data_IF_517201990354
#
_entry.id   IF_517201990354
#
_cell.length_a   1.000
_cell.length_b   1.000
_cell.length_c   1.000
_cell.angle_alpha   90.00
_cell.angle_beta   90.00
_cell.angle_gamma   90.00
#
_symmetry.space_group_name_H-M   'P 1'
#
loop_
_entity.id
_entity.type
_entity.pdbx_description
1 polymer ?
#
# COMPACT_ATOMS: atom_id res chain seq x y z
N UNK A 1 15.69 -7.84 -34.77
CA UNK A 1 15.62 -6.68 -34.61
C UNK A 1 14.93 -5.89 -33.89
N UNK A 2 13.52 -6.44 -33.58
CA UNK A 2 12.00 -6.22 -33.29
C UNK A 2 12.53 -6.68 -31.89
N UNK A 3 13.16 -7.86 -31.66
CA UNK A 3 12.87 -8.46 -29.81
C UNK A 3 14.26 -7.20 -29.16
N UNK A 4 15.03 -7.30 -29.68
CA UNK A 4 16.17 -6.41 -29.18
C UNK A 4 15.75 -4.87 -29.30
N UNK A 5 14.71 -3.99 -29.99
CA UNK A 5 14.23 -3.06 -29.76
C UNK A 5 13.09 -2.77 -28.77
N UNK A 6 12.30 -3.64 -28.54
CA UNK A 6 11.81 -4.06 -27.51
C UNK A 6 12.39 -4.17 -25.88
N UNK A 7 13.42 -4.69 -25.98
CA UNK A 7 14.43 -5.05 -24.56
C UNK A 7 14.78 -3.49 -24.51
N UNK A 8 15.22 -2.44 -25.15
CA UNK A 8 15.94 -1.28 -24.87
C UNK A 8 14.46 -0.59 -24.55
N UNK A 9 13.52 -0.42 -25.45
CA UNK A 9 12.68 0.91 -25.47
C UNK A 9 11.30 -0.03 -24.27
N UNK A 10 11.04 -1.09 -23.65
CA UNK A 10 10.22 -1.08 -23.25
C UNK A 10 10.50 -0.82 -21.73
N UNK A 11 9.44 0.02 -21.14
CA UNK A 11 9.89 0.46 -19.66
C UNK A 11 8.81 0.24 -18.63
N UNK A 12 9.07 0.08 -17.58
CA UNK A 12 8.31 -0.40 -16.77
C UNK A 12 6.56 0.07 -16.17
N UNK A 13 6.59 1.41 -16.57
CA UNK A 13 5.21 1.47 -16.60
C UNK A 13 4.18 1.65 -17.78
N UNK A 14 5.25 1.18 -18.77
CA UNK A 14 4.02 0.23 -19.94
C UNK A 14 3.25 -0.66 -19.20
N UNK A 15 1.66 -0.29 -19.58
CA UNK A 15 0.49 -1.62 -19.23
C UNK A 15 0.88 -2.81 -20.02
N UNK A 16 0.66 -3.80 -19.28
CA UNK A 16 0.85 -5.48 -19.94
C UNK A 16 -0.70 -6.03 -19.26
N UNK A 17 -1.62 -6.83 -20.73
CA UNK A 17 -1.14 -6.64 -21.54
C UNK A 17 -0.99 -5.64 -22.64
N UNK A 18 -0.56 -5.24 -23.46
CA UNK A 18 -0.35 -4.17 -24.18
C UNK A 18 0.16 -4.28 -25.57
N UNK A 19 -0.62 -3.36 -26.97
CA UNK A 19 -0.02 -3.43 -27.80
C UNK A 19 1.75 -3.32 -28.39
N UNK A 20 2.25 -2.19 -26.93
CA UNK A 20 3.74 -2.59 -27.04
C UNK A 20 4.39 -3.79 -26.64
N UNK A 21 3.99 -4.40 -26.55
CA UNK A 21 4.65 -6.52 -26.49
C UNK A 21 4.58 -7.01 -28.15
N UNK A 22 3.47 -6.14 -28.49
CA UNK A 22 3.60 -6.96 -30.33
C UNK A 22 4.79 -7.09 -31.08
N UNK A 23 6.05 -6.15 -30.80
CA UNK A 23 6.89 -6.41 -31.79
C UNK A 23 8.28 -7.34 -31.16
N UNK A 24 7.59 -7.85 -29.84
CA UNK A 24 8.61 -8.80 -29.52
C UNK A 24 7.67 -10.24 -30.05
N UNK A 25 6.21 -10.42 -29.65
CA UNK A 25 5.84 -11.19 -30.40
C UNK A 25 6.01 -11.97 -31.99
N UNK A 26 5.80 -10.75 -32.47
CA UNK A 26 6.10 -10.47 -34.15
C UNK A 26 7.37 -11.13 -34.28
N UNK A 27 8.52 -10.40 -33.80
CA UNK A 27 9.70 -10.78 -33.69
C UNK A 27 10.12 -12.36 -33.51
N UNK A 28 9.58 -13.25 -32.48
CA UNK A 28 9.81 -14.56 -32.11
C UNK A 28 8.85 -15.42 -33.20
N UNK A 29 8.24 -14.68 -34.09
CA UNK A 29 6.89 -15.28 -34.71
C UNK A 29 8.02 -15.44 -35.96
N UNK A 30 8.19 -14.35 -36.61
CA UNK A 30 9.13 -14.42 -37.65
C UNK A 30 10.52 -15.32 -37.60
N UNK A 31 11.00 -15.46 -36.78
CA UNK A 31 12.48 -16.37 -36.34
C UNK A 31 12.00 -17.91 -36.61
N UNK A 32 10.93 -17.95 -35.78
CA UNK A 32 9.90 -19.19 -36.14
C UNK A 32 9.84 -19.78 -37.56
N UNK A 33 9.09 -18.90 -38.18
CA UNK A 33 8.67 -19.23 -39.70
C UNK A 33 9.75 -19.52 -40.75
N UNK A 34 10.87 -18.71 -40.53
CA UNK A 34 11.55 -18.10 -41.53
C UNK A 34 13.16 -18.31 -41.31
N UNK A 35 13.29 -19.46 -40.00
CA UNK A 35 14.67 -19.38 -39.88
C UNK A 35 14.83 -20.44 -40.63
N UNK A 36 15.91 -20.58 -41.21
CA UNK A 36 16.96 -21.71 -42.54
C UNK A 36 17.79 -22.07 -42.22
N UNK A 37 18.02 -23.46 -42.37
CA UNK A 37 19.17 -23.55 -41.99
C UNK A 37 20.80 -23.04 -42.87
N UNK A 38 21.61 -22.52 -41.89
CA UNK A 38 22.78 -21.80 -42.54
C UNK A 38 22.71 -20.20 -42.39
N UNK A 39 22.10 -19.70 -42.08
CA UNK A 39 21.18 -18.42 -41.42
C UNK A 39 22.03 -17.85 -40.24
N UNK A 40 23.20 -16.68 -40.24
CA UNK A 40 23.69 -16.37 -39.04
C UNK A 40 22.09 -16.45 -37.43
N UNK A 41 21.28 -15.99 -37.81
CA UNK A 41 20.32 -16.02 -36.76
C UNK A 41 20.16 -17.21 -36.09
N UNK A 42 20.12 -18.40 -37.05
CA UNK A 42 19.82 -20.04 -37.11
C UNK A 42 20.94 -20.60 -36.39
N UNK A 43 22.43 -20.76 -36.97
CA UNK A 43 23.43 -20.80 -36.02
C UNK A 43 24.13 -19.86 -34.28
N UNK A 44 23.77 -18.64 -34.37
CA UNK A 44 23.51 -18.26 -33.05
C UNK A 44 22.85 -19.12 -32.42
N UNK A 45 21.08 -19.43 -32.08
CA UNK A 45 20.42 -20.14 -31.78
C UNK A 45 20.53 -21.34 -31.59
N UNK A 46 20.86 -22.13 -32.38
CA UNK A 46 21.52 -23.44 -32.58
C UNK A 46 22.72 -23.84 -31.83
N UNK A 47 23.30 -22.87 -31.33
CA UNK A 47 24.50 -22.80 -30.31
C UNK A 47 24.28 -23.70 -29.57
N UNK A 48 25.36 -24.72 -28.72
CA UNK A 48 25.44 -25.15 -27.62
C UNK A 48 24.74 -24.01 -25.78
N UNK A 49 25.46 -22.60 -26.09
CA UNK A 49 24.88 -22.05 -25.12
C UNK A 49 23.45 -22.01 -25.40
N UNK A 50 23.05 -21.40 -26.28
CA UNK A 50 21.33 -21.17 -26.44
C UNK A 50 20.48 -22.24 -25.99
N UNK A 51 20.76 -23.37 -27.15
CA UNK A 51 20.15 -24.99 -26.63
C UNK A 51 19.61 -25.08 -25.49
N UNK A 52 21.44 -24.85 -24.44
CA UNK A 52 21.45 -24.93 -23.47
C UNK A 52 20.31 -24.33 -22.32
N UNK A 53 20.73 -22.75 -22.51
CA UNK A 53 19.76 -21.88 -22.26
C UNK A 53 17.99 -22.71 -22.07
N UNK A 54 17.95 -22.71 -23.66
CA UNK A 54 16.32 -22.70 -24.07
C UNK A 54 15.92 -24.12 -23.10
N UNK A 55 16.56 -25.33 -23.03
CA UNK A 55 16.50 -26.54 -22.23
C UNK A 55 16.30 -26.05 -21.09
N UNK A 56 16.84 -25.30 -20.36
CA UNK A 56 16.19 -24.99 -18.78
C UNK A 56 15.51 -23.45 -18.70
N UNK A 57 14.75 -23.35 -19.95
CA UNK A 57 14.42 -21.75 -19.48
C UNK A 57 13.19 -22.03 -18.97
N UNK A 58 12.19 -22.93 -18.87
CA UNK A 58 11.11 -23.12 -18.22
C UNK A 58 11.35 -23.23 -17.03
N UNK A 59 12.06 -23.72 -16.33
CA UNK A 59 12.50 -24.22 -14.93
C UNK A 59 13.08 -22.80 -14.62
N UNK A 60 13.69 -21.97 -15.07
CA UNK A 60 14.69 -20.64 -15.04
C UNK A 60 12.98 -19.72 -14.73
N UNK A 61 11.91 -19.65 -15.62
CA UNK A 61 10.80 -19.05 -15.22
C UNK A 61 10.41 -19.64 -14.04
N UNK A 62 10.12 -20.91 -13.37
CA UNK A 62 9.28 -21.31 -12.29
C UNK A 62 10.25 -20.54 -10.71
N UNK A 63 12.08 -20.32 -11.25
CA UNK A 63 12.63 -20.18 -9.89
C UNK A 63 12.80 -18.90 -10.05
N UNK A 64 12.62 -18.24 -11.28
CA UNK A 64 13.11 -16.62 -10.89
C UNK A 64 12.48 -15.79 -9.67
N UNK A 65 11.11 -15.38 -9.70
CA UNK A 65 10.19 -14.87 -9.64
C UNK A 65 10.68 -15.35 -8.03
N UNK A 66 10.22 -16.60 -7.55
CA UNK A 66 10.24 -16.95 -6.19
C UNK A 66 12.09 -16.10 -5.29
N UNK A 67 13.01 -16.76 -5.76
CA UNK A 67 13.73 -16.68 -5.87
C UNK A 67 13.96 -15.26 -5.68
N UNK A 68 13.96 -14.34 -6.27
CA UNK A 68 14.40 -12.78 -6.22
C UNK A 68 13.82 -12.20 -5.61
N UNK A 69 12.04 -12.77 -5.08
CA UNK A 69 10.94 -12.16 -4.52
C UNK A 69 11.39 -12.29 -2.62
N UNK A 70 11.96 -14.00 -2.69
CA UNK A 70 12.52 -14.06 -1.27
C UNK A 70 13.65 -13.26 -0.88
N UNK A 71 14.75 -13.21 -1.85
CA UNK A 71 16.05 -12.13 -1.60
C UNK A 71 15.68 -10.80 -0.67
N UNK A 72 14.08 -10.24 -1.90
CA UNK A 72 13.81 -8.83 -1.56
C UNK A 72 13.14 -8.58 0.27
N UNK A 73 12.39 -9.99 0.64
CA UNK A 73 11.47 -10.06 1.60
C UNK A 73 12.22 -10.20 2.67
N UNK A 74 13.00 -10.83 2.51
CA UNK A 74 14.86 -11.37 3.30
C UNK A 74 15.33 -9.89 3.36
N UNK A 75 15.62 -9.15 2.41
CA UNK A 75 16.10 -7.97 2.40
C UNK A 75 17.98 -8.42 2.59
N UNK A 76 17.88 -9.65 1.46
CA UNK A 76 19.13 -10.29 1.02
C UNK A 76 19.70 -9.50 0.26
N UNK A 77 18.91 -9.14 -0.49
CA UNK A 77 19.43 -7.97 -1.70
C UNK A 77 19.08 -6.19 -1.44
N UNK A 78 20.19 -5.77 -0.79
CA UNK A 78 19.88 -4.57 -0.56
C UNK A 78 19.90 -3.16 -1.69
N UNK A 79 20.14 -3.90 -2.99
CA UNK A 79 20.79 -2.97 -4.37
C UNK A 79 22.05 -3.05 -4.48
N UNK A 80 22.57 -3.46 -4.30
CA UNK A 80 24.49 -4.11 -4.65
C UNK A 80 23.82 -4.96 -5.76
N UNK A 81 24.83 -4.77 -6.82
CA UNK A 81 25.09 -5.39 -7.89
C UNK A 81 25.16 -6.82 -7.82
N UNK A 82 26.28 -6.98 -6.76
CA UNK A 82 26.97 -8.55 -6.68
C UNK A 82 26.04 -9.20 -6.01
N UNK A 83 25.24 -8.71 -5.09
CA UNK A 83 23.98 -9.66 -4.70
C UNK A 83 23.01 -9.92 -5.64
N UNK A 84 22.38 -8.68 -6.74
CA UNK A 84 21.90 -9.42 -7.76
C UNK A 84 22.49 -10.22 -8.30
N UNK A 85 23.43 -10.52 -8.70
CA UNK A 85 24.54 -11.46 -9.33
C UNK A 85 24.31 -12.92 -8.71
N UNK A 86 24.36 -12.45 -7.08
CA UNK A 86 24.50 -13.77 -6.38
C UNK A 86 23.17 -14.25 -6.66
N UNK A 87 22.05 -13.65 -6.47
CA UNK A 87 20.71 -14.21 -6.63
C UNK A 87 20.55 -14.65 -7.76
N UNK A 88 21.30 -14.44 -9.00
CA UNK A 88 20.92 -15.01 -10.37
C UNK A 88 21.41 -16.18 -10.76
N UNK A 89 22.58 -16.13 -9.98
CA UNK A 89 23.44 -17.61 -10.09
C UNK A 89 23.02 -18.60 -9.14
N UNK A 90 22.05 -18.67 -8.19
CA UNK A 90 21.30 -19.22 -7.75
C UNK A 90 20.62 -19.70 -8.11
N UNK A 91 19.63 -18.79 -8.86
CA UNK A 91 18.20 -19.17 -9.46
C UNK A 91 18.82 -20.28 -10.82
N UNK A 92 19.81 -19.82 -10.92
CA UNK A 92 20.05 -20.98 -12.77
C UNK A 92 20.34 -22.08 -11.84
N UNK A 93 21.39 -22.35 -10.70
CA UNK A 93 21.95 -23.18 -10.52
C UNK A 93 20.37 -24.35 -9.87
N UNK A 94 19.01 -23.89 -9.22
CA UNK A 94 18.12 -24.38 -9.23
C UNK A 94 17.54 -24.86 -10.04
N UNK A 95 17.73 -23.92 -11.59
CA UNK A 95 16.77 -24.25 -12.43
C UNK A 95 17.60 -25.72 -13.26
N UNK A 96 18.71 -25.67 -13.54
CA UNK A 96 19.51 -26.36 -13.50
C UNK A 96 19.26 -27.76 -12.92
N UNK A 97 18.90 -27.71 -11.56
CA UNK A 97 19.28 -28.77 -10.81
C UNK A 97 17.49 -29.16 -11.13
N UNK A 98 17.01 -28.20 -11.26
CA UNK A 98 15.08 -28.67 -11.48
C UNK A 98 14.99 -29.47 -12.67
N UNK A 99 15.82 -28.59 -13.65
CA UNK A 99 15.84 -29.41 -15.18
C UNK A 99 15.96 -30.89 -14.95
N UNK A 100 17.27 -30.98 -14.66
CA UNK A 100 17.89 -32.83 -14.28
C UNK A 100 17.28 -33.66 -13.21
N UNK A 101 16.46 -33.06 -12.12
CA UNK A 101 16.37 -34.24 -11.00
C UNK A 101 14.74 -34.22 -11.16
N UNK A 102 13.92 -33.28 -11.97
CA UNK A 102 12.50 -33.47 -11.74
C UNK A 102 11.61 -32.93 -13.37
N UNK A 103 12.34 -32.42 -14.14
CA UNK A 103 11.56 -31.92 -15.26
C UNK A 103 12.25 -33.11 -16.37
N UNK A 104 13.05 -33.58 -16.65
CA UNK A 104 13.96 -34.14 -17.57
C UNK A 104 13.37 -35.60 -17.27
N UNK A 105 13.32 -35.96 -16.00
CA UNK A 105 12.69 -37.70 -15.81
C UNK A 105 11.43 -37.47 -16.30
N UNK A 106 10.19 -36.57 -15.68
CA UNK A 106 8.39 -36.63 -15.78
C UNK A 106 8.50 -36.28 -16.87
N UNK A 107 9.49 -36.23 -18.42
CA UNK A 107 9.37 -36.22 -19.61
C UNK A 107 9.75 -37.67 -20.21
N UNK A 108 10.15 -38.34 -19.58
CA UNK A 108 10.43 -39.61 -20.15
C UNK A 108 9.56 -40.73 -19.96
N UNK A 109 9.35 -41.04 -21.21
CA UNK A 109 7.91 -42.13 -21.17
C UNK A 109 8.03 -43.28 -20.40
N UNK A 110 9.40 -43.86 -20.28
CA UNK A 110 9.74 -45.04 -19.33
C UNK A 110 9.12 -45.25 -18.25
N UNK A 111 8.72 -44.06 -17.68
CA UNK A 111 8.22 -43.80 -16.01
C UNK A 111 6.56 -44.20 -16.58
N UNK A 112 5.78 -45.09 -16.07
CA UNK A 112 4.56 -45.42 -15.66
C UNK A 112 3.93 -43.95 -15.19
N UNK A 113 3.11 -43.74 -15.90
CA UNK A 113 2.84 -42.64 -15.75
C UNK A 113 1.68 -42.64 -14.06
N UNK A 114 1.48 -43.89 -13.59
CA UNK A 114 0.53 -43.67 -12.25
C UNK A 114 2.03 -43.17 -11.32
N UNK A 115 3.18 -43.60 -11.22
CA UNK A 115 3.81 -43.38 -10.14
C UNK A 115 4.63 -41.92 -10.23
N UNK A 116 4.35 -41.49 -11.19
CA UNK A 116 4.23 -39.37 -11.51
C UNK A 116 3.25 -38.96 -10.99
N UNK A 117 2.01 -39.28 -11.06
CA UNK A 117 1.43 -39.09 -10.22
C UNK A 117 1.26 -39.60 -8.96
N UNK A 118 1.82 -40.43 -8.33
CA UNK A 118 1.95 -41.16 -7.04
C UNK A 118 3.09 -39.98 -6.00
N UNK A 119 3.56 -39.57 -6.60
CA UNK A 119 4.94 -38.56 -6.45
C UNK A 119 4.53 -37.64 -5.92
N UNK A 120 3.79 -37.09 -7.30
CA UNK A 120 3.04 -35.49 -7.20
C UNK A 120 2.02 -35.28 -5.72
N UNK A 121 1.42 -36.43 -6.12
CA UNK A 121 0.21 -36.85 -4.42
C UNK A 121 0.65 -36.34 -3.29
N UNK A 122 2.23 -37.33 -3.40
CA UNK A 122 2.33 -37.22 -2.37
C UNK A 122 2.97 -36.06 -1.51
N UNK A 123 4.04 -35.21 -2.66
CA UNK A 123 4.57 -33.90 -2.14
C UNK A 123 3.44 -32.92 -2.04
N UNK A 124 2.44 -32.89 -2.83
CA UNK A 124 0.98 -32.07 -2.59
C UNK A 124 0.68 -32.31 -1.13
N UNK A 125 0.58 -33.53 -1.14
CA UNK A 125 0.12 -33.94 0.47
C UNK A 125 0.89 -32.87 1.82
N UNK A 126 2.41 -33.26 1.57
CA UNK A 126 3.10 -32.77 2.09
C UNK A 126 3.13 -30.64 2.28
N UNK A 127 3.03 -30.49 1.54
CA UNK A 127 2.76 -28.94 0.95
C UNK A 127 1.02 -28.76 1.90
N UNK A 128 0.11 -29.76 1.36
CA UNK A 128 -1.17 -29.45 2.46
C UNK A 128 -0.94 -29.30 3.73
N UNK A 129 0.05 -30.62 4.29
CA UNK A 129 0.04 -30.74 5.68
C UNK A 129 1.07 -29.14 6.39
N UNK A 130 1.95 -29.24 5.99
CA UNK A 130 2.96 -28.01 6.25
C UNK A 130 1.69 -26.34 5.97
N UNK A 131 1.32 -26.23 5.14
CA UNK A 131 0.32 -25.08 5.03
C UNK A 131 -0.73 -25.11 6.27
N UNK A 132 -1.27 -26.18 6.49
CA UNK A 132 -2.34 -26.44 7.42
C UNK A 132 -1.96 -26.21 8.33
N UNK A 133 -0.66 -26.76 8.31
CA UNK A 133 0.77 -26.70 10.53
C UNK A 133 1.00 -24.95 10.79
N UNK A 134 1.26 -24.40 9.56
CA UNK A 134 1.34 -22.81 9.79
C UNK A 134 0.32 -22.04 10.17
N UNK A 135 -1.15 -22.59 9.28
CA UNK A 135 -2.07 -21.75 9.88
C UNK A 135 -2.91 -22.22 11.41
N UNK A 136 -2.47 -23.30 11.57
CA UNK A 136 -2.68 -23.67 13.02
C UNK A 136 -2.19 -22.95 13.78
N UNK A 137 -0.74 -23.34 13.85
CA UNK A 137 0.24 -22.12 14.58
C UNK A 137 0.22 -20.70 14.65
N UNK A 138 -0.70 -20.20 13.52
CA UNK A 138 -0.57 -19.06 13.62
C UNK A 138 0.88 -18.58 12.88
N UNK A 139 0.89 -18.93 11.60
CA UNK A 139 2.94 -18.60 11.27
C UNK A 139 4.07 -18.78 12.30
N UNK A 140 3.41 -19.79 13.13
CA UNK A 140 5.13 -19.98 13.97
C UNK A 140 5.56 -18.78 15.00
N UNK A 141 4.70 -17.68 15.31
CA UNK A 141 4.82 -16.59 16.25
C UNK A 141 6.21 -16.79 16.70
N UNK A 142 6.86 -17.78 17.79
CA UNK A 142 7.33 -17.77 18.65
C UNK A 142 8.61 -18.27 17.88
N UNK A 143 9.27 -18.15 16.63
CA UNK A 143 10.38 -18.44 15.75
C UNK A 143 10.66 -16.74 15.69
N UNK A 144 10.23 -15.70 16.18
CA UNK A 144 10.22 -14.32 16.00
C UNK A 144 10.82 -13.65 17.25
N UNK A 145 11.89 -13.45 17.50
CA UNK A 145 12.88 -12.89 18.69
C UNK A 145 12.38 -11.60 19.04
N UNK A 146 11.84 -10.94 18.52
CA UNK A 146 11.10 -9.56 19.08
C UNK A 146 9.36 -9.34 18.82
N UNK A 147 8.86 -10.39 19.62
CA UNK A 147 7.99 -10.71 18.84
C UNK A 147 7.02 -9.39 19.58
N UNK A 148 6.92 -8.69 20.47
CA UNK A 148 6.19 -7.41 20.79
C UNK A 148 6.29 -6.48 19.49
N UNK A 149 7.58 -6.34 18.44
CA UNK A 149 7.46 -5.00 17.87
C UNK A 149 6.55 -6.02 16.49
N UNK A 150 6.04 -7.43 16.87
CA UNK A 150 5.61 -7.77 15.62
C UNK A 150 3.86 -8.00 16.13
N UNK A 151 3.43 -7.53 16.95
CA UNK A 151 1.66 -7.79 17.05
C UNK A 151 1.29 -7.24 16.26
N UNK A 152 0.39 -8.27 15.33
CA UNK A 152 -0.67 -7.86 14.47
C UNK A 152 -1.70 -6.88 14.42
N UNK A 153 -2.16 -6.60 16.09
CA UNK A 153 -3.04 -5.33 16.53
C UNK A 153 -2.29 -4.14 16.25
N UNK A 154 -1.20 -3.55 15.94
CA UNK A 154 -0.95 -2.49 15.74
C UNK A 154 -1.32 -1.60 14.66
N UNK A 155 -2.08 -2.54 13.46
CA UNK A 155 -2.92 -1.73 12.20
C UNK A 155 -4.48 -1.76 12.62
N UNK A 156 -4.74 -0.17 13.06
CA UNK A 156 -6.17 0.06 13.27
C UNK A 156 -7.14 -0.63 12.05
N UNK A 157 -6.89 -1.07 10.51
CA UNK A 157 -7.65 -1.71 9.93
C UNK A 157 -8.01 -3.26 10.12
N UNK A 158 -7.44 -3.44 11.25
CA UNK A 158 -7.86 -5.26 11.45
C UNK A 158 -8.56 -5.18 12.55
N UNK A 159 -8.89 -3.82 13.79
CA UNK A 159 -9.47 -4.20 14.68
C UNK A 159 -11.31 -4.48 13.85
N UNK A 160 -11.39 -3.90 12.65
CA UNK A 160 -12.84 -4.35 12.62
C UNK A 160 -12.77 -4.19 11.35
N UNK A 161 -12.52 -5.23 9.94
CA UNK A 161 -12.03 -5.73 9.05
C UNK A 161 -13.55 -4.76 8.42
N UNK A 162 -14.78 -5.78 8.79
CA UNK A 162 -15.53 -5.55 7.41
C UNK A 162 -16.40 -4.80 7.44
N UNK A 163 -15.86 -3.32 8.71
CA UNK A 163 -16.44 -1.77 8.54
C UNK A 163 -15.30 -1.46 8.08
N UNK A 164 -14.11 -1.72 7.79
CA UNK A 164 -13.17 -1.07 6.97
C UNK A 164 -13.47 -1.53 5.31
N UNK A 165 -13.86 -2.57 5.07
CA UNK A 165 -14.13 -3.05 4.08
C UNK A 165 -15.78 -2.78 3.28
N UNK A 166 -16.72 -2.70 4.14
CA UNK A 166 -17.67 -2.12 3.60
C UNK A 166 -17.84 -0.54 3.67
N UNK A 167 -17.52 0.47 4.42
CA UNK A 167 -17.25 1.68 4.41
C UNK A 167 -16.76 2.49 3.76
N UNK A 168 -15.04 1.65 4.09
CA UNK A 168 -14.00 2.78 3.20
C UNK A 168 -13.53 1.84 2.04
N UNK A 169 -13.40 0.63 1.70
CA UNK A 169 -12.84 0.06 0.34
C UNK A 169 -14.37 -0.18 -0.48
N UNK A 170 -15.31 -0.67 -0.19
CA UNK A 170 -16.35 -0.61 -0.60
C UNK A 170 -17.35 0.45 -1.01
N UNK A 171 -17.21 1.07 -1.06
CA UNK A 171 -18.11 2.68 -1.36
C UNK A 171 -19.39 2.26 -2.81
N UNK A 172 -20.26 2.24 -2.24
CA UNK A 172 -20.96 2.26 -3.08
C UNK A 172 -21.81 3.56 -3.75
N UNK A 173 -21.30 4.19 -4.47
CA UNK A 173 -21.46 5.01 -5.28
C UNK A 173 -23.27 5.14 -5.92
N UNK A 174 -23.54 4.04 -6.16
CA UNK A 174 -24.81 4.09 -6.45
C UNK A 174 -26.09 4.81 -5.62
N UNK A 175 -25.75 3.81 -4.55
CA UNK A 175 -26.77 4.02 -2.84
C UNK A 175 -26.72 5.51 -2.52
N UNK A 176 -25.81 6.29 -2.83
CA UNK A 176 -25.69 8.11 -2.81
C UNK A 176 -25.50 7.79 -0.75
N UNK A 177 -25.17 6.89 -0.20
CA UNK A 177 -25.02 6.85 0.87
C UNK A 177 -23.52 6.59 2.04
N UNK A 178 -23.57 7.47 2.75
CA UNK A 178 -22.42 6.78 3.64
C UNK A 178 -22.59 6.18 4.77
N UNK A 179 -21.77 5.50 5.41
CA UNK A 179 -21.28 4.67 6.43
C UNK A 179 -21.90 5.66 7.44
N UNK A 180 -23.01 5.52 8.19
CA UNK A 180 -23.23 6.75 9.59
C UNK A 180 -22.92 5.17 10.80
N UNK A 181 -22.60 6.00 11.82
CA UNK A 181 -22.52 5.02 13.04
C UNK A 181 -22.63 6.13 14.12
N UNK A 182 -23.82 5.39 14.66
CA UNK A 182 -24.72 5.75 15.66
C UNK A 182 -25.82 6.88 15.30
N UNK A 183 -27.13 6.94 16.13
CA UNK A 183 -28.70 6.98 16.16
C UNK A 183 -28.16 8.11 17.20
N UNK A 184 -27.88 9.73 16.96
CA UNK A 184 -28.09 10.90 17.81
C UNK A 184 -27.87 11.90 16.81
N UNK A 185 -28.46 12.67 17.70
CA UNK A 185 -28.48 14.65 17.41
C UNK A 185 -26.89 15.09 16.38
N UNK A 186 -26.37 14.86 17.29
CA UNK A 186 -25.15 15.49 16.43
C UNK A 186 -24.47 14.57 15.17
N UNK A 187 -23.47 15.22 14.51
CA UNK A 187 -22.39 14.65 13.56
C UNK A 187 -21.74 15.02 12.93
N UNK A 188 -20.46 14.05 13.40
CA UNK A 188 -19.13 14.24 12.84
C UNK A 188 -19.22 13.55 11.66
N UNK A 189 -18.65 14.15 10.75
CA UNK A 189 -18.33 13.90 9.16
C UNK A 189 -16.78 13.50 9.02
N UNK A 190 -16.32 12.44 8.34
CA UNK A 190 -15.11 11.96 8.07
C UNK A 190 -14.77 12.07 6.88
N UNK A 191 -13.99 12.93 6.17
CA UNK A 191 -13.64 13.21 5.05
C UNK A 191 -12.06 13.01 4.82
N UNK A 192 -11.52 11.74 3.61
CA UNK A 192 -10.46 11.76 3.17
C UNK A 192 -10.23 10.43 2.48
N UNK A 193 -9.10 9.93 2.33
CA UNK A 193 -8.63 8.54 1.90
C UNK A 193 -8.28 7.78 2.31
N UNK A 194 -7.30 6.98 2.40
CA UNK A 194 -6.99 5.56 3.44
C UNK A 194 -6.55 6.63 4.86
N UNK A 195 -5.70 7.36 4.72
CA UNK A 195 -5.28 8.11 6.28
C UNK A 195 -6.32 8.99 7.26
N UNK A 196 -7.76 9.29 6.53
CA UNK A 196 -9.03 9.48 7.45
C UNK A 196 -9.55 7.96 7.66
N UNK A 197 -9.48 6.78 6.36
CA UNK A 197 -10.11 5.72 7.04
C UNK A 197 -9.56 4.84 8.26
N UNK A 198 -8.46 5.16 8.55
CA UNK A 198 -7.66 4.26 10.27
C UNK A 198 -8.36 5.14 10.80
N UNK A 199 -8.41 6.63 11.17
CA UNK A 199 -8.85 6.94 12.24
C UNK A 199 -10.25 6.53 12.51
N UNK A 200 -10.95 6.13 11.55
CA UNK A 200 -12.84 5.51 11.98
C UNK A 200 -12.90 4.95 13.27
N UNK A 201 -12.05 3.46 13.05
CA UNK A 201 -12.42 3.17 13.72
C UNK A 201 -12.47 3.05 15.19
N UNK A 202 -11.89 3.72 15.93
CA UNK A 202 -11.43 4.56 17.53
C UNK A 202 -12.43 5.63 17.70
N UNK A 203 -12.84 6.84 16.56
CA UNK A 203 -13.56 7.66 16.05
C UNK A 203 -15.02 7.43 16.59
N UNK A 204 -15.32 5.99 15.73
CA UNK A 204 -16.59 5.82 15.77
C UNK A 204 -16.94 5.23 17.97
N UNK A 205 -15.90 4.73 18.52
CA UNK A 205 -16.53 4.49 20.17
C UNK A 205 -16.20 5.44 20.82
N UNK A 206 -15.39 6.78 20.60
CA UNK A 206 -15.04 7.96 21.33
C UNK A 206 -16.40 8.73 21.24
N UNK A 207 -16.71 8.58 19.70
CA UNK A 207 -17.75 9.52 19.66
C UNK A 207 -19.29 8.83 19.66
N UNK A 208 -19.53 7.72 19.84
CA UNK A 208 -20.55 7.23 20.33
C UNK A 208 -20.74 7.20 21.96
N UNK A 209 -19.95 7.08 22.69
CA UNK A 209 -19.31 7.32 24.15
C UNK A 209 -20.21 9.10 24.51
N UNK A 210 -20.24 9.97 23.51
CA UNK A 210 -20.49 11.34 23.76
C UNK A 210 -21.89 11.34 23.22
N UNK A 211 -22.45 10.59 22.59
CA UNK A 211 -23.95 10.71 21.76
C UNK A 211 -23.38 10.99 20.72
N UNK A 212 -22.50 10.90 19.57
CA UNK A 212 -21.94 11.78 18.50
C UNK A 212 -22.41 10.86 17.14
N UNK A 213 -22.72 11.63 16.39
CA UNK A 213 -22.83 9.93 14.82
C UNK A 213 -21.49 10.45 14.65
N UNK A 214 -20.86 9.15 14.13
CA UNK A 214 -19.62 9.03 12.66
C UNK A 214 -20.27 9.59 11.44
N UNK A 215 -20.13 9.87 10.64
CA UNK A 215 -20.47 9.68 9.00
C UNK A 215 -19.05 9.81 8.49
N UNK A 216 -18.95 8.02 7.80
CA UNK A 216 -17.46 8.58 7.14
C UNK A 216 -17.75 8.52 5.37
N UNK A 217 -16.68 9.39 5.15
CA UNK A 217 -16.88 9.95 3.93
C UNK A 217 -15.78 9.30 2.90
N UNK A 218 -15.10 8.39 3.42
CA UNK A 218 -13.43 8.03 3.32
C UNK A 218 -13.44 7.18 1.90
N UNK A 219 -12.03 7.16 1.51
CA UNK A 219 -12.09 5.79 0.21
C UNK A 219 -10.42 5.48 0.05
N UNK A 220 -10.10 4.29 -0.07
CA UNK A 220 -8.75 4.20 -0.59
C UNK A 220 -8.47 5.58 -2.03
N UNK A 221 -7.31 6.06 -1.78
CA UNK A 221 -6.85 7.07 -2.58
C UNK A 221 -7.32 8.24 -2.93
N UNK A 222 -9.13 8.37 -2.18
CA UNK A 222 -9.58 9.37 -2.17
C UNK A 222 -9.86 10.22 -1.54
N UNK A 223 -9.05 11.28 -1.54
CA UNK A 223 -8.52 12.47 -1.00
C UNK A 223 -9.85 13.41 -1.48
N UNK A 224 -9.78 14.50 -0.89
CA UNK A 224 -11.12 15.32 -1.10
C UNK A 224 -11.08 16.27 -1.90
N UNK A 225 -11.30 16.41 -3.13
CA UNK A 225 -11.06 17.09 -4.60
C UNK A 225 -12.28 18.09 -4.75
N UNK A 226 -11.88 19.39 -4.86
CA UNK A 226 -13.11 20.36 -5.55
C UNK A 226 -13.03 20.65 -7.05
N UNK A 227 -12.21 20.82 -7.47
CA UNK A 227 -12.25 21.30 -8.90
C UNK A 227 -11.81 20.39 -9.59
N UNK A 228 -11.14 19.28 -10.04
CA UNK A 228 -10.22 18.45 -11.18
C UNK A 228 -10.78 16.82 -10.51
N UNK A 229 -11.08 16.02 -11.42
CA UNK A 229 -11.68 14.92 -10.70
C UNK A 229 -10.82 14.13 -12.14
N UNK A 230 -10.39 13.07 -11.72
CA UNK A 230 -10.10 12.10 -12.49
C UNK A 230 -11.75 11.13 -13.16
N UNK A 231 -11.73 10.55 -14.40
CA UNK A 231 -12.97 10.42 -14.88
C UNK A 231 -13.67 8.99 -13.96
N UNK A 232 -12.46 8.06 -12.93
CA UNK A 232 -12.77 7.27 -11.98
C UNK A 232 -13.28 8.12 -10.92
N UNK A 233 -13.01 9.34 -10.71
CA UNK A 233 -13.52 9.50 -9.20
C UNK A 233 -14.54 10.57 -9.15
N UNK A 234 -15.07 11.04 -10.73
CA UNK A 234 -15.65 12.07 -10.69
C UNK A 234 -16.99 11.90 -9.73
N UNK A 235 -17.61 10.56 -10.12
CA UNK A 235 -18.97 10.62 -9.64
C UNK A 235 -18.89 10.66 -7.64
N UNK A 236 -18.15 9.81 -7.62
CA UNK A 236 -17.56 10.39 -6.14
C UNK A 236 -17.66 11.46 -5.69
N UNK A 237 -16.57 12.18 -6.21
CA UNK A 237 -16.54 13.54 -5.43
C UNK A 237 -17.38 14.52 -5.88
N UNK A 238 -18.46 14.18 -6.80
CA UNK A 238 -19.97 14.92 -6.86
C UNK A 238 -20.90 14.51 -6.01
N UNK A 239 -20.92 13.13 -5.44
CA UNK A 239 -21.45 12.82 -3.93
C UNK A 239 -21.08 13.49 -3.39
N UNK A 240 -19.85 13.29 -2.48
CA UNK A 240 -19.17 13.99 -1.13
C UNK A 240 -19.80 15.58 -1.53
N UNK A 241 -19.14 16.22 -1.90
CA UNK A 241 -19.35 17.84 -2.22
C UNK A 241 -20.42 18.37 -2.60
N UNK A 242 -21.96 16.92 -2.75
CA UNK A 242 -23.27 17.97 -2.70
C UNK A 242 -23.72 17.26 -1.08
N UNK A 243 -23.08 16.22 -0.60
CA UNK A 243 -23.53 15.93 0.45
C UNK A 243 -23.31 17.08 1.75
N UNK A 244 -21.48 18.02 1.32
CA UNK A 244 -20.46 18.30 2.23
C UNK A 244 -21.25 19.93 2.52
N UNK A 245 -22.08 20.15 1.00
CA UNK A 245 -22.91 21.77 0.50
C UNK A 245 -24.21 21.35 1.60
N UNK A 246 -24.83 20.72 1.73
CA UNK A 246 -26.39 20.49 2.51
C UNK A 246 -26.11 20.23 4.04
N UNK A 247 -24.66 20.23 4.60
CA UNK A 247 -24.52 20.13 6.03
C UNK A 247 -24.43 21.63 6.84
N UNK A 248 -25.17 21.52 7.81
CA UNK A 248 -25.22 22.41 8.59
C UNK A 248 -25.04 21.94 10.32
N UNK A 249 -24.67 23.00 11.52
CA UNK A 249 -24.66 22.68 12.44
C UNK A 249 -23.53 21.38 13.32
N UNK A 250 -22.55 21.19 12.37
CA UNK A 250 -21.95 19.41 12.04
C UNK A 250 -20.44 20.03 11.90
N UNK A 251 -19.55 19.11 12.77
CA UNK A 251 -18.52 18.86 12.59
C UNK A 251 -17.79 18.37 11.32
N UNK A 252 -16.70 18.60 10.75
CA UNK A 252 -15.81 18.25 9.02
C UNK A 252 -14.73 17.93 9.39
N UNK A 253 -14.32 16.96 9.63
CA UNK A 253 -12.76 16.79 10.01
C UNK A 253 -12.14 15.84 8.47
N UNK A 254 -11.54 16.55 7.77
CA UNK A 254 -10.52 16.36 6.50
C UNK A 254 -9.07 15.97 6.88
N UNK A 255 -8.82 14.75 6.01
CA UNK A 255 -7.76 13.86 6.51
C UNK A 255 -6.84 13.25 5.06
N UNK A 256 -6.00 13.29 4.86
CA UNK A 256 -5.50 13.22 3.58
C UNK A 256 -3.98 12.97 3.40
N UNK A 257 -3.89 12.00 2.67
CA UNK A 257 -2.10 12.11 2.00
C UNK A 257 -2.00 13.11 1.01
N UNK A 258 -1.78 14.03 0.90
CA UNK A 258 -1.56 15.20 0.19
C UNK A 258 -0.34 14.96 -0.27
N UNK A 259 -0.09 14.47 -1.23
CA UNK A 259 1.33 14.46 -2.15
C UNK A 259 1.09 14.18 -3.26
N UNK A 260 1.84 15.43 -4.01
CA UNK A 260 1.64 15.77 -5.46
C UNK A 260 2.13 14.86 -6.32
N UNK A 261 3.19 13.88 -5.80
CA UNK A 261 4.20 12.97 -6.50
C UNK A 261 3.00 11.99 -7.13
N UNK A 262 2.49 11.42 -5.76
CA UNK A 262 1.71 10.18 -5.97
C UNK A 262 0.22 10.47 -6.27
N UNK A 263 -0.40 11.24 -5.62
CA UNK A 263 -1.80 11.79 -5.94
C UNK A 263 -1.69 12.87 -7.15
N UNK A 264 -2.63 12.50 -8.10
CA UNK A 264 -3.18 13.51 -9.20
C UNK A 264 -3.87 15.14 -8.59
N UNK A 265 -3.30 15.62 -7.58
CA UNK A 265 -3.82 16.84 -6.86
C UNK A 265 -3.11 18.01 -6.58
N UNK A 266 -3.40 18.52 -7.46
CA UNK A 266 -3.39 20.39 -7.67
C UNK A 266 -3.20 21.34 -7.09
N UNK A 267 -2.23 21.45 -5.91
CA UNK A 267 -2.71 22.65 -5.21
C UNK A 267 -2.95 23.71 -5.54
N UNK A 268 -2.34 24.27 -6.27
CA UNK A 268 -2.95 25.52 -6.81
C UNK A 268 -4.31 25.52 -7.46
N UNK A 269 -4.82 24.74 -8.36
CA UNK A 269 -6.39 24.69 -8.42
C UNK A 269 -7.11 24.20 -8.01
N UNK A 270 -6.48 23.38 -6.83
CA UNK A 270 -7.58 22.84 -5.80
C UNK A 270 -8.10 24.23 -4.48
N UNK A 271 -7.22 25.50 -4.32
CA UNK A 271 -7.47 26.24 -3.25
C UNK A 271 -8.67 27.28 -3.46
N UNK A 272 -9.01 27.77 -5.00
CA UNK A 272 -10.50 28.26 -4.78
C UNK A 272 -11.49 27.78 -4.83
N UNK A 273 -11.14 26.01 -4.74
CA UNK A 273 -12.48 24.83 -4.31
C UNK A 273 -13.01 25.02 -3.41
N UNK A 274 -11.58 24.90 -2.42
CA UNK A 274 -11.55 24.69 -0.46
C UNK A 274 -12.09 25.89 -0.24
N UNK A 275 -11.51 27.02 -0.35
CA UNK A 275 -11.97 28.30 0.04
C UNK A 275 -13.10 28.46 0.02
N UNK A 276 -13.82 28.23 -1.73
CA UNK A 276 -15.46 28.34 -1.95
C UNK A 276 -16.42 27.38 -0.68
N UNK A 277 -15.76 26.01 -0.57
CA UNK A 277 -16.20 25.19 0.33
C UNK A 277 -16.35 25.14 1.49
N UNK A 278 -15.42 25.62 1.50
CA UNK A 278 -14.83 26.38 3.30
C UNK A 278 -16.20 27.49 4.07
N UNK A 279 -16.17 28.78 3.34
CA UNK A 279 -16.71 29.69 3.20
C UNK A 279 -17.63 28.86 3.47
N UNK A 280 -18.05 28.27 2.83
CA UNK A 280 -20.29 28.13 3.14
C UNK A 280 -20.34 26.82 3.45
N UNK A 281 -19.75 26.28 3.95
CA UNK A 281 -19.64 25.72 5.65
C UNK A 281 -19.56 25.98 6.46
N UNK A 282 -18.38 27.01 7.16
CA UNK A 282 -18.96 27.92 7.85
C UNK A 282 -20.16 29.21 8.06
N UNK A 283 -20.30 29.56 7.05
CA UNK A 283 -21.84 30.34 6.56
C UNK A 283 -23.01 29.57 7.10
N UNK A 284 -22.86 28.12 7.11
CA UNK A 284 -23.60 27.09 7.51
C UNK A 284 -23.35 26.88 9.09
N UNK A 285 -22.96 27.50 9.32
CA UNK A 285 -22.52 26.66 11.06
C UNK A 285 -21.77 25.30 11.00
N UNK A 286 -20.81 25.11 10.29
CA UNK A 286 -20.33 23.81 10.60
C UNK A 286 -18.40 24.41 11.10
N UNK A 287 -18.27 23.28 11.96
CA UNK A 287 -16.91 23.66 12.40
C UNK A 287 -16.01 22.35 11.10
N UNK A 288 -14.56 23.22 10.90
CA UNK A 288 -13.48 22.08 10.41
C UNK A 288 -12.30 22.23 10.65
N UNK A 289 -12.12 21.22 10.75
CA UNK A 289 -10.97 20.38 11.05
C UNK A 289 -10.06 19.70 10.60
N UNK A 290 -8.70 20.55 9.76
CA UNK A 290 -7.85 20.22 8.76
C UNK A 290 -6.71 19.35 9.74
N UNK A 291 -6.55 18.08 9.52
CA UNK A 291 -4.88 17.03 9.98
C UNK A 291 -4.37 17.94 9.02
N UNK A 292 -2.89 18.10 9.89
CA UNK A 292 -1.18 18.10 8.83
C UNK A 292 -1.31 16.36 8.85
N UNK A 293 -0.29 16.10 7.55
CA UNK A 293 -0.42 14.60 7.36
C UNK A 293 0.96 14.44 7.94
N UNK A 294 0.64 12.84 8.51
CA UNK A 294 1.77 12.42 9.62
C UNK A 294 3.13 12.33 8.49
N UNK A 295 4.63 11.79 9.61
CA UNK A 295 5.59 11.52 8.73
C UNK A 295 4.98 10.26 7.84
N UNK A 296 5.97 10.44 6.58
CA UNK A 296 6.39 9.27 5.80
C UNK A 296 7.57 8.81 6.13
N UNK A 297 7.45 7.43 6.11
CA UNK A 297 8.89 6.79 6.76
C UNK A 297 9.35 5.47 6.03
N UNK A 298 10.53 4.93 5.82
CA UNK A 298 10.33 3.95 5.46
C UNK A 298 10.64 3.24 6.51
N UNK A 299 9.55 2.31 6.22
CA UNK A 299 9.11 1.35 8.09
C UNK A 299 9.66 -0.13 7.84
N UNK A 300 11.01 -0.55 8.22
CA UNK A 300 11.76 -1.51 8.22
C UNK A 300 10.98 -2.77 9.10
N UNK A 301 10.25 -2.40 9.90
CA UNK A 301 8.80 -3.32 10.72
C UNK A 301 7.50 -3.55 10.27
N UNK A 302 7.23 -2.73 8.87
CA UNK A 302 6.41 -3.63 7.98
C UNK A 302 7.31 -5.52 7.32
N UNK A 303 8.18 -4.90 7.21
CA UNK A 303 8.94 -6.26 6.19
C UNK A 303 9.62 -7.15 7.66
N UNK A 304 9.81 -7.18 9.15
CA UNK A 304 10.00 -7.65 10.21
C UNK A 304 9.51 -9.15 10.64
N UNK A 305 8.31 -8.87 10.12
CA UNK A 305 7.36 -10.09 10.04
C UNK A 305 7.88 -10.94 8.64
N UNK A 306 8.34 -10.75 8.20
CA UNK A 306 8.77 -11.48 6.79
C UNK A 306 9.73 -11.70 6.85
N UNK A 307 11.24 -11.59 7.76
CA UNK A 307 12.37 -11.89 7.99
C UNK A 307 12.10 -12.84 8.53
N UNK A 308 12.84 -14.11 7.74
CA UNK A 308 12.86 -15.66 7.94
C UNK A 308 14.38 -15.47 8.66
N UNK A 309 15.33 -14.91 9.00
CA UNK A 309 16.52 -14.92 9.27
C UNK A 309 16.98 -13.83 10.62
N UNK A 310 16.18 -13.87 11.57
CA UNK A 310 15.82 -13.31 12.35
C UNK A 310 17.09 -11.76 12.87
N UNK A 311 17.35 -11.16 11.83
CA UNK A 311 17.55 -9.76 11.72
C UNK A 311 17.59 -9.29 12.88
N UNK A 312 18.15 -9.01 14.08
CA UNK A 312 17.60 -7.54 14.86
C UNK A 312 17.64 -6.10 14.15
N UNK A 313 15.84 -6.01 14.23
CA UNK A 313 16.01 -4.46 13.97
C UNK A 313 17.40 -3.68 14.80
N UNK A 314 17.65 -3.04 13.78
CA UNK A 314 18.31 -1.42 14.31
C UNK A 314 16.97 -1.00 14.62
N UNK A 315 17.16 -0.43 16.04
CA UNK A 315 16.27 0.29 16.50
C UNK A 315 16.88 1.81 16.13
N UNK A 316 17.77 1.90 15.64
CA UNK A 316 18.23 3.62 15.05
C UNK A 316 17.76 3.77 13.86
N UNK A 317 17.65 2.57 13.32
CA UNK A 317 17.05 2.83 12.02
C UNK A 317 15.69 3.58 12.01
N UNK A 318 14.75 3.21 12.90
CA UNK A 318 13.33 3.24 13.26
C UNK A 318 13.07 5.01 13.10
N UNK A 319 13.72 5.71 13.12
CA UNK A 319 13.70 7.11 12.75
C UNK A 319 14.33 8.32 11.40
N UNK A 320 13.63 9.25 11.23
CA UNK A 320 14.32 9.80 10.15
C UNK A 320 14.06 10.94 10.69
N UNK A 321 15.23 12.26 9.76
CA UNK A 321 15.28 13.59 10.37
C UNK A 321 13.63 14.66 10.35
N UNK A 322 13.72 15.06 11.11
CA UNK A 322 12.21 16.14 11.33
C UNK A 322 12.71 16.93 10.35
N UNK A 323 13.59 17.49 9.76
CA UNK A 323 13.67 18.59 8.76
C UNK A 323 13.28 17.86 7.04
N UNK A 324 13.67 16.44 6.93
CA UNK A 324 13.02 15.71 6.48
C UNK A 324 11.83 15.09 5.92
N UNK A 325 11.20 15.43 6.90
CA UNK A 325 9.45 15.21 7.31
C UNK A 325 8.85 16.79 6.64
N UNK A 326 9.54 18.05 7.47
CA UNK A 326 8.19 19.47 6.99
C UNK A 326 9.01 19.57 5.72
N UNK A 327 10.57 19.07 4.77
CA UNK A 327 10.88 19.79 4.06
C UNK A 327 9.40 18.43 2.81
N UNK A 328 8.82 17.47 2.99
CA UNK A 328 7.89 16.75 2.68
C UNK A 328 6.60 17.66 2.51
N UNK A 329 6.47 18.44 3.57
CA UNK A 329 5.02 18.47 3.78
C UNK A 329 4.85 20.21 3.30
N UNK A 330 6.07 20.51 2.88
CA UNK A 330 5.96 21.99 2.59
C UNK A 330 4.79 22.42 1.47
N UNK A 331 4.33 22.11 0.51
CA UNK A 331 3.65 22.14 -0.54
C UNK A 331 1.95 21.86 0.20
N UNK A 332 1.96 21.07 1.07
CA UNK A 332 0.66 20.96 2.15
C UNK A 332 0.58 22.26 2.81
N UNK A 333 1.24 22.67 3.28
CA UNK A 333 1.68 23.76 4.48
C UNK A 333 1.51 24.88 3.55
N UNK A 334 2.07 25.05 2.83
CA UNK A 334 1.77 26.51 1.98
C UNK A 334 0.51 26.19 0.90
N UNK A 335 -0.27 25.12 0.81
CA UNK A 335 -1.58 24.82 0.30
C UNK A 335 -2.51 25.82 1.91
N UNK A 336 -2.44 25.08 3.20
CA UNK A 336 -3.09 25.16 4.00
C UNK A 336 -2.95 27.11 4.48
N UNK A 337 -1.78 27.33 4.43
CA UNK A 337 -1.62 28.80 4.58
C UNK A 337 -2.58 29.83 3.48
N UNK A 338 -2.39 29.22 2.65
CA UNK A 338 -3.11 30.06 1.67
C UNK A 338 -4.69 30.28 1.17
N UNK A 339 -5.17 28.61 1.75
CA UNK A 339 -6.24 28.85 2.50
C UNK A 339 -6.73 29.98 3.21
N UNK A 340 -6.55 30.72 3.98
CA UNK A 340 -6.33 31.91 4.68
C UNK A 340 -7.80 32.00 5.26
N UNK A 341 -8.08 31.09 5.71
CA UNK A 341 -9.66 31.19 6.58
C UNK A 341 -8.78 30.76 8.20
N UNK A 342 -9.89 31.59 9.50
CA UNK A 342 -8.95 31.83 10.23
C UNK A 342 -10.04 30.96 11.21
N UNK A 343 -11.35 31.02 10.49
CA UNK A 343 -11.93 30.24 11.57
C UNK A 343 -12.22 27.97 11.38
N UNK A 344 -10.80 28.00 9.89
CA UNK A 344 -10.67 26.23 10.47
C UNK A 344 -9.29 26.60 11.93
N UNK A 345 -9.92 25.04 12.45
CA UNK A 345 -8.86 24.57 13.24
C UNK A 345 -8.12 23.37 12.61
N UNK A 346 -6.77 23.94 12.62
CA UNK A 346 -6.11 23.27 11.90
C UNK A 346 -5.09 22.01 13.04
N UNK A 347 -4.90 20.97 12.94
CA UNK A 347 -4.45 20.00 13.99
C UNK A 347 -3.08 19.34 13.47
N UNK A 348 -2.19 20.05 14.17
CA UNK A 348 -0.62 18.98 13.88
C UNK A 348 -0.38 18.24 14.90
N UNK A 349 -0.32 16.89 13.68
CA UNK A 349 -0.20 15.62 14.41
C UNK A 349 1.44 15.35 14.59
N UNK A 350 2.58 16.34 14.21
CA UNK A 350 3.93 15.73 14.20
C UNK A 350 4.33 15.71 15.45
N UNK A 351 3.83 16.18 16.52
CA UNK A 351 4.25 16.36 17.94
C UNK A 351 3.89 14.57 18.19
N UNK A 352 2.86 13.86 17.99
CA UNK A 352 2.79 12.21 18.09
C UNK A 352 4.59 11.81 17.96
N UNK A 353 4.77 12.03 16.94
CA UNK A 353 5.32 10.90 15.45
C UNK A 353 6.91 11.65 15.78
N UNK A 354 7.34 13.09 16.20
CA UNK A 354 8.63 13.57 16.20
C UNK A 354 8.79 14.34 17.35
N UNK A 355 10.13 14.07 17.87
CA UNK A 355 10.36 15.54 18.56
C UNK A 355 11.05 16.63 18.27
N UNK A 356 12.28 17.07 18.51
CA UNK A 356 13.17 18.18 18.07
C UNK A 356 13.50 18.25 16.84
N UNK A 357 13.76 17.06 16.79
CA UNK A 357 15.45 16.59 15.67
C UNK A 357 14.63 15.66 14.75
N UNK A 358 13.93 14.22 15.10
CA UNK A 358 13.80 13.28 14.89
C UNK A 358 11.97 13.08 14.64
N UNK A 359 11.89 12.04 13.96
CA UNK A 359 10.49 11.58 13.92
C UNK A 359 10.81 10.11 13.94
N UNK A 360 9.57 9.67 13.94
CA UNK A 360 9.97 8.24 14.95
C UNK A 360 9.12 7.11 14.53
N UNK A 361 9.48 6.05 13.83
CA UNK A 361 8.46 4.96 13.63
C UNK A 361 7.64 3.94 14.81
N UNK A 362 8.65 4.02 15.93
CA UNK A 362 8.68 3.61 16.84
C UNK A 362 8.96 5.02 18.53
N UNK A 363 8.57 5.16 19.42
CA UNK A 363 8.56 5.79 20.56
C UNK A 363 8.04 5.28 21.96
N UNK A 364 9.45 5.52 22.95
CA UNK A 364 8.90 4.85 24.26
C UNK A 364 7.96 3.74 24.31
N UNK A 365 8.65 2.80 23.21
CA UNK A 365 7.85 1.53 23.28
C UNK A 365 6.94 1.03 22.52
N UNK A 366 6.16 2.53 22.17
CA UNK A 366 5.08 1.95 21.44
C UNK A 366 5.33 2.12 19.25
N UNK A 367 5.01 1.50 19.04
CA UNK A 367 4.73 1.34 17.66
C UNK A 367 3.75 2.40 17.24
N UNK A 368 4.49 3.87 16.37
CA UNK A 368 3.30 4.84 15.91
C UNK A 368 2.92 4.30 14.32
N UNK A 369 3.87 3.50 13.54
CA UNK A 369 3.07 3.75 12.73
C UNK A 369 3.14 2.05 12.02
N UNK A 370 2.18 1.72 11.29
CA UNK A 370 1.62 0.60 11.05
C UNK A 370 2.61 0.23 9.63
N UNK A 371 2.58 0.88 8.64
CA UNK A 371 3.86 0.78 7.39
C UNK A 371 4.26 2.25 7.45
N UNK A 372 4.76 2.70 5.75
CA UNK A 372 5.16 3.52 5.72
C UNK A 372 4.77 4.81 6.45
N UNK A 373 3.52 5.21 5.83
CA UNK A 373 2.68 6.28 5.85
C UNK A 373 1.35 6.10 6.88
N UNK A 374 0.85 5.09 7.16
CA UNK A 374 -0.27 4.69 8.16
C UNK A 374 0.23 4.73 9.24
N UNK A 375 -1.18 5.55 10.49
CA UNK A 375 -0.26 5.33 11.89
C UNK A 375 -0.94 4.23 12.13
N UNK A 376 -0.41 3.37 13.19
CA UNK A 376 -0.49 2.53 13.96
C UNK A 376 -2.16 3.32 14.98
N UNK A 377 -2.74 1.33 15.48
CA UNK A 377 -3.86 1.82 16.54
C UNK A 377 -3.44 3.05 17.25
N UNK A 378 -1.98 2.57 18.01
CA UNK A 378 -1.78 3.57 19.39
C UNK A 378 -1.62 4.99 18.84
N UNK A 379 -1.24 5.33 18.06
CA UNK A 379 -1.13 6.70 16.94
C UNK A 379 -2.43 7.10 16.66
N UNK A 380 -3.62 6.63 16.28
CA UNK A 380 -4.59 6.73 15.89
C UNK A 380 -5.56 7.32 17.25
N UNK A 381 -5.44 6.37 18.40
CA UNK A 381 -5.82 7.22 19.64
C UNK A 381 -5.43 7.97 20.08
N UNK A 382 -4.30 8.45 20.10
CA UNK A 382 -3.36 9.61 20.46
C UNK A 382 -4.12 11.08 19.52
N UNK A 383 -4.03 11.52 17.86
CA UNK A 383 -4.59 11.76 16.85
C UNK A 383 -6.13 12.37 17.37
N UNK A 384 -6.80 11.09 17.43
CA UNK A 384 -8.13 11.10 18.00
C UNK A 384 -8.78 11.69 19.25
N UNK A 385 -7.68 11.93 20.23
CA UNK A 385 -8.08 12.61 21.40
C UNK A 385 -7.53 13.78 21.37
N UNK A 386 -6.93 14.58 19.72
CA UNK A 386 -6.74 15.75 19.63
C UNK A 386 -7.89 16.44 18.81
N UNK A 387 -8.56 15.29 17.79
CA UNK A 387 -9.87 15.51 17.12
C UNK A 387 -11.10 15.91 18.21
N UNK A 388 -11.11 14.55 19.25
CA UNK A 388 -12.04 15.13 20.05
C UNK A 388 -12.38 16.36 21.20
N UNK A 389 -11.16 16.99 21.23
CA UNK A 389 -10.79 18.12 21.89
C UNK A 389 -11.78 19.34 21.23
N UNK A 390 -11.14 19.64 19.66
CA UNK A 390 -11.81 20.12 18.73
C UNK A 390 -13.47 19.97 18.58
N UNK A 391 -14.19 18.88 18.21
CA UNK A 391 -15.45 18.27 18.31
C UNK A 391 -16.25 18.86 19.73
N UNK A 392 -15.43 19.35 21.19
CA UNK A 392 -16.18 19.25 21.85
C UNK A 392 -16.22 20.37 21.88
N UNK A 393 -15.00 21.27 21.85
CA UNK A 393 -15.15 23.01 21.98
C UNK A 393 -16.64 23.15 20.69
N UNK A 394 -16.87 22.54 20.07
CA UNK A 394 -17.60 22.97 18.79
C UNK A 394 -19.53 22.45 19.54
N UNK A 395 -19.49 21.13 20.08
CA UNK A 395 -20.65 21.22 20.50
C UNK A 395 -20.97 21.18 22.15
N UNK A 396 -19.80 21.36 22.75
CA UNK A 396 -20.55 21.32 24.39
C UNK A 396 -19.80 22.85 24.90
N UNK A 397 -19.64 23.91 23.72
CA UNK A 397 -18.89 24.94 23.87
C UNK A 397 -18.29 25.13 25.69
N UNK A 398 -17.25 24.38 25.39
CA UNK A 398 -15.91 24.20 26.53
C UNK A 398 -14.93 25.04 25.83
N UNK A 399 -14.37 26.78 26.99
CA UNK A 399 -13.66 27.19 26.52
C UNK A 399 -11.99 26.60 26.58
#
# INVERSE_FOLDING_TARGET
LLIIFNIIFFKTYFPHPSIYTLPSIIGVCLIIWFSHEGELITKILSSKIFVGVGLISYSLYLWHYPVFAFARITEFVQGGWGEKLLVGVITVILSIASFYLVERPARNSKYKFKYVILILIFFFTILVISSVSVIYKDGFENRVKDRNLLISNYDSRNINRSIYEECHKKFNVKLSKFCKFGSFNQNVYLVGDSHAGVLMFDLIKILNEKKINLISMTGPGKILKTNEFDKREKLYQKVRLKELNSLRDSVIIINGFYNSKNINFNFEKEIEGYQKLFKHLIKNNNHIILLKPNPIVNNPLWNAGKSFIGRKINIENLKMPKQKYLSSLAETIDFYDKLNIKEIAIIDVSEIFCDENWCYIMRNDNILMTDNDHPSIIAVEMINDLILREVKKFYFKLN
#
